data_IF_780129675652
#
_entry.id   IF_780129675652
#
_cell.length_a   1.000
_cell.length_b   1.000
_cell.length_c   1.000
_cell.angle_alpha   90.00
_cell.angle_beta   90.00
_cell.angle_gamma   90.00
#
_symmetry.space_group_name_H-M   'P 1'
#
loop_
_entity.id
_entity.type
_entity.pdbx_description
1 polymer ?
#
# COMPACT_ATOMS: atom_id res chain seq x y z
N UNK A 1 -19.86 7.65 -22.68
CA UNK A 1 -20.32 8.71 -22.01
C UNK A 1 -21.04 7.97 -20.56
N UNK A 2 -19.88 8.01 -19.95
CA UNK A 2 -20.30 7.01 -18.36
C UNK A 2 -21.26 7.96 -17.60
N UNK A 3 -22.09 7.43 -16.67
CA UNK A 3 -22.84 7.88 -16.38
C UNK A 3 -22.68 7.77 -14.79
N UNK A 4 -21.92 9.07 -14.60
CA UNK A 4 -21.88 8.62 -12.98
C UNK A 4 -22.74 9.32 -12.39
N UNK A 5 -23.44 8.19 -11.84
CA UNK A 5 -24.31 8.49 -10.80
C UNK A 5 -24.16 9.11 -9.69
N UNK A 6 -23.87 9.87 -9.42
CA UNK A 6 -23.89 10.75 -8.06
C UNK A 6 -25.03 10.67 -6.89
N UNK A 7 -25.32 9.55 -6.40
CA UNK A 7 -26.02 9.75 -5.60
C UNK A 7 -25.52 10.20 -4.05
N UNK A 8 -25.52 11.63 -3.57
CA UNK A 8 -25.24 11.56 -2.63
C UNK A 8 -26.35 11.43 -1.27
N UNK A 9 -26.38 10.24 -0.86
CA UNK A 9 -27.27 9.77 -0.02
C UNK A 9 -26.94 10.74 1.59
N UNK A 10 -26.95 11.65 1.83
CA UNK A 10 -27.07 12.53 3.34
C UNK A 10 -27.85 11.30 4.23
N UNK A 11 -27.22 10.49 5.16
CA UNK A 11 -27.77 10.09 6.19
C UNK A 11 -28.46 10.96 6.94
N UNK A 12 -29.50 11.39 6.67
CA UNK A 12 -30.47 12.29 8.14
C UNK A 12 -30.53 11.64 9.48
N UNK A 13 -29.24 11.75 10.04
CA UNK A 13 -29.58 11.78 11.81
C UNK A 13 -29.89 12.95 12.21
N UNK A 14 -31.20 12.59 13.10
CA UNK A 14 -31.85 13.68 13.66
C UNK A 14 -30.68 14.15 14.82
N UNK A 15 -30.52 15.10 14.25
CA UNK A 15 -30.02 16.53 14.72
C UNK A 15 -30.38 16.75 16.15
N UNK A 16 -30.22 16.58 17.43
CA UNK A 16 -29.54 17.27 18.20
C UNK A 16 -28.87 18.26 18.51
N UNK A 17 -28.84 19.39 18.06
CA UNK A 17 -28.70 20.76 18.41
C UNK A 17 -27.63 20.81 19.59
N UNK A 18 -26.48 19.80 19.31
CA UNK A 18 -25.08 19.97 20.50
C UNK A 18 -24.79 21.64 19.70
N UNK A 19 -24.66 22.68 20.88
CA UNK A 19 -23.76 23.70 20.50
C UNK A 19 -22.53 23.29 19.72
N UNK A 20 -21.76 23.67 19.10
CA UNK A 20 -20.71 23.27 18.99
C UNK A 20 -19.55 24.08 19.83
N UNK A 21 -19.28 22.71 20.04
CA UNK A 21 -17.51 22.98 21.45
C UNK A 21 -16.76 24.01 20.57
N UNK A 22 -16.78 24.97 20.61
CA UNK A 22 -15.83 26.16 20.38
C UNK A 22 -14.61 24.43 20.04
N UNK A 23 -14.16 24.19 18.46
CA UNK A 23 -12.71 23.60 18.59
C UNK A 23 -11.49 24.13 19.32
N UNK A 24 -11.21 23.78 20.57
CA UNK A 24 -9.54 24.63 20.70
C UNK A 24 -8.94 24.50 19.83
N UNK A 25 -8.82 25.29 18.83
CA UNK A 25 -7.60 25.45 18.05
C UNK A 25 -6.50 24.67 18.90
N UNK A 26 -6.51 23.13 18.22
CA UNK A 26 -5.38 22.73 18.58
C UNK A 26 -3.73 23.36 18.74
N UNK A 27 -3.24 23.90 19.45
CA UNK A 27 -1.88 24.09 19.26
C UNK A 27 -1.22 23.20 19.06
N UNK A 28 -0.38 23.37 17.90
CA UNK A 28 0.16 21.90 17.26
C UNK A 28 1.47 21.83 18.69
N UNK A 29 1.39 20.34 18.50
CA UNK A 29 2.32 20.08 19.90
C UNK A 29 3.38 20.74 20.10
N UNK A 30 3.82 21.35 18.95
CA UNK A 30 5.25 21.69 19.03
C UNK A 30 5.66 22.92 19.34
N UNK A 31 4.87 24.13 19.43
CA UNK A 31 4.47 25.28 20.02
C UNK A 31 5.76 25.32 21.00
N UNK A 32 6.16 24.19 22.20
CA UNK A 32 6.69 24.08 23.15
C UNK A 32 7.99 22.62 22.98
N UNK A 33 7.91 22.27 21.73
CA UNK A 33 8.30 20.39 21.77
C UNK A 33 9.70 20.96 20.95
N UNK A 34 10.98 20.70 22.07
CA UNK A 34 12.17 20.73 20.89
C UNK A 34 11.71 20.04 19.75
N UNK A 35 11.77 20.40 18.90
CA UNK A 35 12.13 19.98 17.45
C UNK A 35 12.82 18.66 17.53
N UNK A 36 12.89 17.82 17.26
CA UNK A 36 14.20 16.81 16.92
C UNK A 36 15.18 17.24 16.14
N UNK A 37 16.50 17.09 16.66
CA UNK A 37 17.26 17.89 15.48
C UNK A 37 17.39 17.28 14.30
N UNK A 38 17.29 17.98 13.07
CA UNK A 38 17.77 17.55 11.90
C UNK A 38 18.53 16.83 12.01
N UNK A 39 18.91 15.70 11.06
CA UNK A 39 19.56 14.80 10.72
C UNK A 39 21.08 15.18 10.87
N UNK A 40 22.30 15.10 11.82
CA UNK A 40 23.35 16.01 11.91
C UNK A 40 24.08 14.66 11.24
N UNK A 41 25.19 15.02 10.52
CA UNK A 41 26.18 13.94 10.31
C UNK A 41 27.34 14.45 10.91
N UNK A 42 28.02 15.45 11.72
CA UNK A 42 29.01 15.81 12.46
C UNK A 42 29.16 15.84 13.76
N UNK A 43 28.11 15.17 14.17
CA UNK A 43 27.97 14.83 15.55
C UNK A 43 27.33 13.46 16.01
N UNK A 44 28.03 13.03 16.41
CA UNK A 44 27.43 11.38 16.51
C UNK A 44 26.27 11.65 17.94
N UNK A 45 27.17 11.87 19.10
CA UNK A 45 25.85 12.23 20.26
C UNK A 45 24.59 12.78 19.61
N UNK A 46 24.34 13.24 18.89
CA UNK A 46 22.82 14.09 18.18
C UNK A 46 21.73 12.54 18.38
N UNK A 47 20.63 13.03 18.47
CA UNK A 47 19.43 11.76 18.70
C UNK A 47 19.29 11.43 17.18
N UNK A 48 19.67 12.18 16.19
CA UNK A 48 19.60 11.57 14.97
C UNK A 48 20.97 11.48 13.87
N UNK A 49 21.60 11.24 14.18
CA UNK A 49 23.44 11.23 13.39
C UNK A 49 22.65 10.09 12.32
N UNK A 50 23.19 10.47 11.02
CA UNK A 50 23.50 9.41 9.62
C UNK A 50 25.00 9.41 9.58
N UNK A 51 25.22 8.61 9.73
CA UNK A 51 26.58 8.15 9.17
C UNK A 51 26.51 7.96 7.83
N UNK A 52 27.27 9.05 7.36
CA UNK A 52 26.47 8.81 5.57
C UNK A 52 27.56 8.43 4.72
N UNK A 53 28.78 7.86 5.49
CA UNK A 53 30.34 6.70 4.89
C UNK A 53 30.11 6.16 4.24
N UNK A 54 30.24 6.02 3.08
CA UNK A 54 30.17 5.46 1.93
C UNK A 54 28.58 5.07 1.66
N UNK A 55 27.51 6.13 1.57
CA UNK A 55 26.95 6.01 1.14
C UNK A 55 26.53 6.80 0.17
N UNK A 56 25.82 6.53 -1.69
CA UNK A 56 26.26 7.16 -2.72
C UNK A 56 24.47 8.17 -2.29
N UNK A 57 24.95 9.58 -1.76
CA UNK A 57 23.43 10.16 -1.64
C UNK A 57 22.83 10.24 -3.20
N UNK A 58 23.24 10.02 -4.04
CA UNK A 58 22.74 10.33 -5.98
C UNK A 58 20.93 10.33 -5.50
N UNK A 59 20.44 11.37 -5.75
CA UNK A 59 18.87 11.41 -5.65
C UNK A 59 18.02 10.61 -6.66
N UNK A 60 18.94 10.08 -7.96
CA UNK A 60 18.77 8.82 -8.35
C UNK A 60 18.46 7.28 -8.26
N UNK A 61 17.85 6.53 -7.80
CA UNK A 61 18.38 4.94 -7.91
C UNK A 61 19.05 4.54 -9.51
N UNK A 62 19.67 3.36 -8.96
CA UNK A 62 20.81 3.40 -9.94
C UNK A 62 19.79 2.00 -10.86
N UNK A 63 20.28 1.87 -12.06
CA UNK A 63 19.60 0.81 -12.47
C UNK A 63 19.99 -0.28 -12.62
N UNK A 64 19.09 -1.25 -12.10
CA UNK A 64 19.59 -2.57 -11.91
C UNK A 64 19.96 -3.51 -12.80
N UNK A 65 20.66 -4.43 -12.26
CA UNK A 65 20.58 -5.74 -13.33
C UNK A 65 20.22 -6.67 -12.86
N UNK A 66 19.00 -7.20 -13.57
CA UNK A 66 18.27 -8.41 -12.49
C UNK A 66 18.62 -9.57 -12.66
N UNK A 67 19.39 -9.40 -14.26
CA UNK A 67 20.90 -10.77 -14.56
C UNK A 67 21.91 -11.28 -13.55
N UNK A 68 22.48 -9.91 -12.38
CA UNK A 68 22.85 -11.04 -12.05
C UNK A 68 23.06 -11.54 -10.71
N UNK A 69 23.60 -13.19 -10.35
CA UNK A 69 23.42 -13.57 -9.50
C UNK A 69 23.23 -13.36 -8.09
N UNK A 70 22.86 -12.43 -7.75
CA UNK A 70 23.10 -11.84 -6.42
C UNK A 70 20.57 -11.44 -5.84
N UNK A 71 20.52 -11.88 -7.41
CA UNK A 71 19.51 -11.67 -7.62
C UNK A 71 18.24 -12.89 -8.10
N UNK A 72 17.10 -12.63 -7.89
CA UNK A 72 16.75 -14.24 -7.68
C UNK A 72 16.18 -14.79 -9.06
N UNK A 73 16.61 -15.98 -9.87
CA UNK A 73 16.32 -16.90 -10.86
C UNK A 73 15.56 -15.57 -11.92
N UNK A 74 15.50 -15.05 -12.41
CA UNK A 74 14.18 -14.57 -13.54
C UNK A 74 14.02 -14.87 -15.27
N UNK A 75 13.14 -14.98 -15.52
CA UNK A 75 13.24 -15.18 -16.97
C UNK A 75 12.62 -14.06 -17.65
N UNK A 76 14.04 -13.83 -18.82
CA UNK A 76 13.69 -12.26 -19.81
C UNK A 76 12.45 -12.59 -20.36
N UNK A 77 11.34 -11.83 -20.84
CA UNK A 77 10.38 -12.13 -22.21
C UNK A 77 10.71 -11.04 -23.17
N UNK A 78 10.61 -11.57 -24.23
CA UNK A 78 10.68 -10.26 -25.27
C UNK A 78 10.22 -8.65 -24.88
N UNK A 79 10.75 -7.91 -25.36
CA UNK A 79 10.15 -6.74 -25.10
C UNK A 79 8.35 -6.46 -25.60
N UNK A 80 7.69 -5.83 -24.66
CA UNK A 80 6.36 -5.92 -24.61
C UNK A 80 5.53 -6.94 -23.89
N UNK A 81 6.12 -8.04 -23.97
CA UNK A 81 5.35 -9.65 -23.74
C UNK A 81 5.22 -9.36 -22.02
N UNK A 82 4.13 -10.29 -21.85
CA UNK A 82 4.05 -10.74 -20.15
C UNK A 82 4.09 -11.98 -19.94
N UNK A 83 4.19 -12.39 -18.62
CA UNK A 83 4.17 -13.98 -18.77
C UNK A 83 2.42 -14.49 -18.43
N UNK A 84 2.44 -15.56 -18.97
CA UNK A 84 1.00 -15.96 -19.02
C UNK A 84 0.65 -16.14 -17.26
N UNK A 85 -0.72 -16.14 -17.38
CA UNK A 85 -1.92 -16.32 -16.13
C UNK A 85 -1.53 -17.32 -15.76
N UNK A 86 -0.91 -18.53 -15.82
CA UNK A 86 -0.68 -19.94 -15.26
C UNK A 86 0.90 -19.55 -14.98
N UNK A 87 1.63 -18.54 -14.99
CA UNK A 87 2.92 -18.73 -15.07
C UNK A 87 3.38 -18.37 -13.41
N UNK A 88 4.41 -18.95 -12.45
CA UNK A 88 4.80 -18.88 -11.36
C UNK A 88 5.96 -18.37 -11.29
N UNK A 89 6.67 -17.03 -10.88
CA UNK A 89 8.01 -17.09 -10.44
C UNK A 89 8.20 -15.61 -10.93
N UNK A 90 9.63 -15.49 -11.55
CA UNK A 90 10.31 -14.04 -11.47
C UNK A 90 10.44 -13.67 -13.09
N UNK A 91 10.16 -12.94 -13.78
CA UNK A 91 9.87 -12.85 -14.69
C UNK A 91 10.66 -10.87 -14.87
N UNK A 92 10.86 -10.63 -16.32
CA UNK A 92 12.00 -9.38 -16.36
C UNK A 92 10.67 -9.16 -17.77
N UNK A 93 10.26 -7.48 -17.80
CA UNK A 93 9.53 -7.10 -18.92
C UNK A 93 10.19 -5.87 -19.07
N UNK A 94 9.33 -5.45 -20.29
CA UNK A 94 9.86 -3.94 -20.56
C UNK A 94 11.32 -4.09 -21.73
N UNK A 95 11.93 -3.10 -22.38
CA UNK A 95 11.35 -1.65 -21.51
C UNK A 95 10.17 -0.95 -22.23
N UNK A 96 9.85 -1.49 -23.09
CA UNK A 96 8.47 -0.78 -23.69
C UNK A 96 7.00 -1.01 -22.99
N UNK A 97 6.06 -0.01 -22.46
CA UNK A 97 5.07 -0.59 -21.70
C UNK A 97 3.65 0.20 -22.46
N UNK A 98 3.32 -0.88 -23.67
CA UNK A 98 2.20 -0.14 -24.12
C UNK A 98 0.89 -0.67 -23.34
N UNK A 99 0.20 0.09 -23.02
CA UNK A 99 -1.50 0.35 -22.30
C UNK A 99 -1.81 -1.47 -22.93
N UNK A 100 -2.76 -1.98 -22.28
CA UNK A 100 -3.06 -3.21 -22.84
C UNK A 100 -4.74 -3.00 -23.42
N UNK A 101 -5.16 -3.24 -24.14
CA UNK A 101 -6.32 -2.94 -24.78
C UNK A 101 -7.85 -3.07 -23.76
N UNK A 102 -8.19 -3.60 -22.89
CA UNK A 102 -8.42 -3.94 -21.36
C UNK A 102 -8.96 -2.62 -20.95
N UNK A 103 -7.83 -1.50 -20.87
CA UNK A 103 -7.45 -0.58 -20.18
C UNK A 103 -8.29 0.95 -20.62
N UNK A 104 -9.21 0.52 -22.08
CA UNK A 104 -9.77 1.51 -22.92
C UNK A 104 -11.05 0.74 -22.55
N UNK A 105 -12.68 1.59 -22.65
CA UNK A 105 -13.53 1.76 -22.91
C UNK A 105 -14.12 0.73 -24.03
N UNK A 106 -14.57 -0.42 -24.52
CA UNK A 106 -14.77 -1.45 -25.38
C UNK A 106 -16.24 -1.09 -25.93
N UNK A 107 -16.56 -1.38 -26.91
CA UNK A 107 -17.78 -1.11 -27.46
C UNK A 107 -18.66 -2.45 -27.53
N UNK A 108 -20.08 -2.17 -26.68
CA UNK A 108 -20.99 -3.79 -26.09
C UNK A 108 -20.76 -3.90 -25.16
N UNK A 109 -19.38 -3.28 -24.25
CA UNK A 109 -18.73 -3.88 -22.85
C UNK A 109 -20.26 -3.13 -22.08
N UNK A 110 -20.64 -3.63 -21.06
CA UNK A 110 -21.62 -3.36 -20.41
C UNK A 110 -20.96 -2.64 -19.17
N UNK A 111 -20.87 -1.60 -18.61
CA UNK A 111 -20.53 0.00 -18.13
C UNK A 111 -20.78 -0.95 -16.38
N UNK A 112 -19.83 -1.08 -15.03
CA UNK A 112 -20.64 -1.09 -14.07
C UNK A 112 -20.99 0.07 -13.61
N UNK A 113 -21.46 0.12 -12.27
CA UNK A 113 -21.83 1.37 -11.10
C UNK A 113 -21.05 2.12 -10.28
N UNK A 114 -20.46 2.96 -10.28
CA UNK A 114 -19.43 3.42 -9.41
C UNK A 114 -20.38 4.55 -8.20
N UNK A 115 -20.20 4.09 -7.06
CA UNK A 115 -20.86 4.65 -5.70
C UNK A 115 -19.75 5.38 -5.11
N UNK A 116 -19.99 6.79 -4.90
CA UNK A 116 -18.98 7.34 -4.08
C UNK A 116 -19.27 8.01 -2.40
N UNK A 117 -18.92 7.39 -0.93
CA UNK A 117 -19.25 7.37 -0.23
C UNK A 117 -18.33 8.38 0.63
N UNK A 118 -18.21 9.35 1.92
CA UNK A 118 -17.24 9.66 2.62
C UNK A 118 -17.49 9.23 3.70
N UNK A 119 -16.54 8.78 4.45
CA UNK A 119 -16.55 8.55 6.40
C UNK A 119 -15.18 8.88 6.74
N UNK A 120 -15.84 9.04 7.94
CA UNK A 120 -14.87 10.06 9.23
C UNK A 120 -14.56 9.44 10.41
N UNK A 121 -13.26 9.55 10.73
CA UNK A 121 -12.68 9.12 12.16
C UNK A 121 -13.80 9.03 13.11
N UNK A 122 -14.68 10.08 13.03
CA UNK A 122 -15.67 9.76 14.12
C UNK A 122 -16.83 8.83 14.03
N UNK A 123 -16.74 7.98 13.05
CA UNK A 123 -17.71 6.96 12.93
C UNK A 123 -16.49 5.34 13.75
N UNK A 124 -15.14 5.58 13.46
CA UNK A 124 -14.36 4.75 13.36
C UNK A 124 -14.08 4.39 14.69
N UNK A 125 -14.24 3.16 15.18
CA UNK A 125 -13.66 2.47 16.94
C UNK A 125 -11.72 1.96 16.55
N UNK A 126 -11.51 2.09 15.61
CA UNK A 126 -10.36 1.02 15.33
C UNK A 126 -9.40 3.02 15.14
N UNK A 127 -9.59 3.50 14.41
CA UNK A 127 -8.89 4.73 13.93
C UNK A 127 -9.31 6.01 14.36
N UNK A 128 -9.78 6.19 15.69
CA UNK A 128 -10.51 7.71 16.14
C UNK A 128 -9.52 7.84 18.04
N UNK A 129 -9.19 8.58 17.56
CA UNK A 129 -8.75 9.72 16.81
C UNK A 129 -7.95 9.33 15.64
N UNK A 130 -7.95 9.93 14.69
CA UNK A 130 -6.43 9.82 13.20
C UNK A 130 -5.45 10.51 14.24
N UNK A 131 -4.62 10.01 13.03
CA UNK A 131 -3.01 10.64 13.23
C UNK A 131 -2.56 11.56 12.26
N UNK A 132 -2.51 12.63 12.80
CA UNK A 132 -2.16 14.01 11.55
C UNK A 132 -0.58 13.83 11.97
N UNK A 133 0.69 14.45 10.41
CA UNK A 133 1.13 14.55 10.84
C UNK A 133 1.50 15.71 11.03
N UNK A 134 2.78 16.57 11.88
CA UNK A 134 3.46 17.68 11.98
C UNK A 134 4.43 17.85 11.06
N UNK A 135 3.55 19.06 9.55
CA UNK A 135 4.78 19.22 9.05
C UNK A 135 3.67 20.91 8.66
N UNK A 136 4.74 21.58 7.97
CA UNK A 136 4.50 23.10 7.78
C UNK A 136 2.61 23.39 7.23
N UNK A 137 2.05 22.45 6.35
CA UNK A 137 0.62 22.46 6.42
C UNK A 137 -0.15 22.18 7.05
N UNK A 138 -0.10 21.34 8.52
CA UNK A 138 -1.32 21.08 9.24
C UNK A 138 -0.30 21.64 10.70
N UNK A 139 1.09 21.75 10.90
CA UNK A 139 1.19 22.33 11.92
C UNK A 139 3.10 23.67 11.40
N UNK A 140 2.38 24.66 11.48
CA UNK A 140 3.16 25.77 11.10
C UNK A 140 4.96 25.56 11.62
N UNK A 141 4.31 25.88 12.62
CA UNK A 141 5.27 25.85 13.80
C UNK A 141 6.41 24.38 14.34
N UNK A 142 6.20 23.62 13.59
CA UNK A 142 6.44 22.27 13.31
C UNK A 142 8.06 22.02 12.89
N UNK A 143 8.84 22.86 12.39
CA UNK A 143 10.09 23.09 11.55
C UNK A 143 9.53 22.21 10.62
N UNK A 144 10.70 22.43 9.64
CA UNK A 144 10.50 22.38 8.18
C UNK A 144 10.73 20.94 7.43
N UNK A 145 10.11 20.08 7.79
CA UNK A 145 10.20 18.86 6.90
C UNK A 145 9.55 18.91 5.67
N UNK A 146 10.58 19.06 4.20
CA UNK A 146 9.66 19.46 2.88
C UNK A 146 10.46 17.75 2.14
N UNK A 147 9.52 17.04 2.04
CA UNK A 147 9.94 15.85 1.32
C UNK A 147 10.24 16.49 -0.18
N UNK A 148 10.12 17.29 -0.95
CA UNK A 148 11.35 17.91 -1.78
C UNK A 148 12.69 18.19 -1.49
N UNK A 149 13.08 18.20 -0.44
CA UNK A 149 14.57 18.31 -0.02
C UNK A 149 15.23 16.93 0.14
N UNK A 150 14.75 16.39 -0.26
CA UNK A 150 15.30 15.09 -0.41
C UNK A 150 16.18 14.57 -1.13
N UNK A 151 16.93 13.83 -0.63
CA UNK A 151 18.07 14.34 0.87
C UNK A 151 19.46 14.75 0.03
N UNK A 152 19.92 15.55 -1.07
CA UNK A 152 21.04 16.44 -1.02
C UNK A 152 21.97 16.43 -0.05
N UNK A 153 21.37 16.46 1.06
CA UNK A 153 21.85 17.13 2.46
C UNK A 153 21.22 16.62 4.00
N UNK A 154 21.30 14.80 4.56
CA UNK A 154 21.47 14.55 5.12
C UNK A 154 20.88 14.95 6.20
N UNK A 155 21.68 16.33 6.70
CA UNK A 155 21.37 17.16 7.87
C UNK A 155 20.02 18.45 7.77
N UNK A 156 19.15 17.94 6.64
CA UNK A 156 17.72 18.78 6.58
C UNK A 156 16.59 17.61 7.12
N UNK A 157 17.43 16.32 6.61
CA UNK A 157 16.15 15.03 7.37
C UNK A 157 15.55 15.58 8.74
N UNK A 158 14.41 15.99 9.03
CA UNK A 158 13.81 15.70 10.15
C UNK A 158 12.61 14.65 10.25
N UNK A 159 13.09 13.91 11.47
CA UNK A 159 11.58 12.51 11.47
C UNK A 159 10.60 13.47 11.74
N UNK A 160 9.51 12.76 11.16
CA UNK A 160 7.95 13.57 11.53
C UNK A 160 7.40 13.45 12.85
N UNK A 161 6.98 14.16 13.72
CA UNK A 161 6.06 13.67 14.51
C UNK A 161 4.59 14.09 14.10
N UNK A 162 3.90 13.73 15.13
CA UNK A 162 2.11 13.24 14.75
C UNK A 162 1.62 13.94 16.31
N UNK A 163 0.18 14.40 16.07
CA UNK A 163 -0.94 14.48 16.88
C UNK A 163 -2.13 13.80 16.45
N UNK A 164 -3.05 13.79 17.86
CA UNK A 164 -4.38 13.34 17.32
C UNK A 164 -4.90 13.80 16.65
N UNK A 165 -6.09 13.61 15.52
CA UNK A 165 -6.81 14.82 15.22
C UNK A 165 -7.90 13.64 14.39
N UNK A 166 -8.65 14.24 13.58
CA UNK A 166 -9.92 14.04 12.77
C UNK A 166 -9.32 13.82 11.30
N UNK A 167 -10.12 12.93 10.49
CA UNK A 167 -9.54 12.54 8.86
C UNK A 167 -11.43 12.19 8.65
N UNK A 168 -11.10 12.43 7.11
CA UNK A 168 -12.00 12.14 6.23
C UNK A 168 -11.18 11.63 4.93
N UNK A 169 -11.97 10.44 4.46
CA UNK A 169 -11.84 9.97 3.10
C UNK A 169 -12.73 9.36 2.46
N UNK A 170 -12.78 9.30 0.88
CA UNK A 170 -13.93 8.76 0.29
C UNK A 170 -13.64 7.29 -0.18
N UNK A 171 -14.63 6.48 0.00
CA UNK A 171 -14.65 4.94 -0.40
C UNK A 171 -15.55 5.19 -1.95
N UNK A 172 -14.65 4.66 -2.75
CA UNK A 172 -15.26 4.32 -4.04
C UNK A 172 -15.65 2.83 -4.02
N UNK A 173 -16.80 2.43 -4.45
CA UNK A 173 -17.77 1.18 -4.49
C UNK A 173 -17.81 0.95 -6.24
N UNK A 174 -17.31 -0.16 -6.68
CA UNK A 174 -17.62 -0.34 -7.78
C UNK A 174 -18.57 -1.94 -7.99
N UNK A 175 -20.01 -1.69 -8.50
CA UNK A 175 -20.57 -2.86 -9.34
C UNK A 175 -20.64 -3.65 -10.02
N UNK A 176 -19.99 -4.05 -10.36
CA UNK A 176 -20.20 -4.51 -11.64
C UNK A 176 -21.66 -5.27 -12.43
N UNK A 177 -21.85 -4.71 -14.22
CA UNK A 177 -23.19 -4.74 -14.68
C UNK A 177 -23.79 -6.27 -14.65
N UNK A 178 -22.73 -7.50 -14.38
CA UNK A 178 -23.47 -8.73 -14.23
C UNK A 178 -23.29 -8.82 -12.86
N UNK A 179 -23.26 -8.33 -12.07
CA UNK A 179 -23.51 -8.61 -9.99
C UNK A 179 -25.29 -9.27 -10.12
N UNK A 180 -25.51 -9.88 -10.03
CA UNK A 180 -27.11 -10.26 -9.41
C UNK A 180 -27.29 -9.98 -7.98
N UNK A 181 -28.32 -9.17 -7.84
CA UNK A 181 -28.86 -8.49 -6.37
C UNK A 181 -29.03 -9.74 -5.47
N UNK A 182 -28.77 -9.48 -4.62
CA UNK A 182 -28.76 -11.38 -3.57
C UNK A 182 -27.94 -11.89 -3.69
N UNK A 183 -26.79 -12.21 -4.75
CA UNK A 183 -25.54 -13.11 -4.82
C UNK A 183 -24.85 -12.41 -3.78
N UNK A 184 -24.17 -14.02 -3.34
CA UNK A 184 -22.70 -13.69 -3.02
C UNK A 184 -21.62 -13.06 -3.96
N UNK A 185 -21.53 -11.88 -3.82
CA UNK A 185 -20.18 -11.37 -5.04
C UNK A 185 -18.42 -11.82 -4.33
N UNK A 186 -17.45 -12.02 -5.16
CA UNK A 186 -16.40 -11.77 -4.93
C UNK A 186 -16.14 -10.45 -4.65
N UNK A 187 -15.14 -10.04 -4.09
CA UNK A 187 -14.70 -8.89 -4.08
C UNK A 187 -12.99 -8.34 -4.22
N UNK A 188 -12.91 -7.39 -4.43
CA UNK A 188 -11.41 -6.74 -4.16
C UNK A 188 -10.97 -5.44 -3.62
N UNK A 189 -10.47 -5.58 -2.15
CA UNK A 189 -10.13 -4.05 -1.56
C UNK A 189 -9.22 -3.67 -1.86
N UNK A 190 -9.07 -2.20 -2.45
CA UNK A 190 -8.22 -1.42 -2.77
C UNK A 190 -7.59 0.00 -2.22
N UNK A 191 -6.32 -0.17 -1.95
CA UNK A 191 -5.80 1.17 -0.95
C UNK A 191 -5.35 2.02 -1.84
N UNK A 192 -5.04 3.39 -1.08
CA UNK A 192 -4.99 4.80 -2.27
C UNK A 192 -6.19 4.83 -3.04
N UNK A 193 -7.25 4.36 -2.76
CA UNK A 193 -8.53 4.53 -4.05
C UNK A 193 -9.28 5.06 -3.45
N UNK A 194 -10.54 5.41 -4.43
CA UNK A 194 -11.37 6.01 -4.12
C UNK A 194 -12.03 5.84 -5.51
N UNK A 195 -13.44 6.72 -5.51
CA UNK A 195 -14.05 6.83 -6.77
C UNK A 195 -13.77 6.88 -7.99
N UNK A 196 -12.32 7.38 -8.31
CA UNK A 196 -12.01 7.61 -9.33
C UNK A 196 -10.87 6.23 -9.85
N UNK A 197 -11.07 5.04 -8.37
CA UNK A 197 -9.93 3.65 -8.96
C UNK A 197 -8.60 4.06 -9.26
N UNK A 198 -7.61 3.00 -9.26
CA UNK A 198 -6.40 3.38 -9.00
C UNK A 198 -5.82 3.31 -10.52
N UNK A 199 -4.47 3.93 -10.65
CA UNK A 199 -3.39 4.49 -11.72
C UNK A 199 -4.10 5.58 -12.65
N UNK A 200 -5.08 5.96 -12.83
CA UNK A 200 -5.82 6.99 -13.21
C UNK A 200 -7.27 6.54 -12.89
N UNK A 201 -8.08 7.74 -13.48
CA UNK A 201 -9.28 7.78 -12.84
C UNK A 201 -10.47 6.86 -13.24
N UNK A 202 -10.47 5.43 -13.82
CA UNK A 202 -11.31 4.88 -14.20
C UNK A 202 -10.56 3.58 -14.58
N UNK A 203 -9.74 3.45 -14.56
CA UNK A 203 -8.36 2.17 -15.15
C UNK A 203 -8.66 0.99 -14.68
N UNK A 204 -8.68 0.78 -13.58
CA UNK A 204 -9.43 -0.20 -12.46
C UNK A 204 -10.72 -0.64 -13.13
N UNK A 205 -11.46 -0.08 -12.86
CA UNK A 205 -12.96 -0.14 -13.23
C UNK A 205 -13.10 -0.60 -14.39
N UNK A 206 -12.82 0.18 -15.52
CA UNK A 206 -12.70 -0.03 -16.82
C UNK A 206 -12.38 -1.16 -17.25
N UNK A 207 -11.20 -1.86 -16.74
CA UNK A 207 -10.45 -3.08 -16.97
C UNK A 207 -11.41 -4.10 -16.59
N UNK A 208 -11.91 -4.19 -15.47
CA UNK A 208 -12.75 -4.71 -14.58
C UNK A 208 -13.95 -4.87 -15.40
N UNK A 209 -14.52 -4.19 -16.06
CA UNK A 209 -15.97 -4.14 -17.23
C UNK A 209 -15.40 -5.23 -18.45
N UNK A 210 -14.07 -5.16 -19.02
CA UNK A 210 -13.56 -5.46 -20.07
C UNK A 210 -13.29 -7.00 -19.76
N UNK A 211 -12.58 -7.49 -18.60
CA UNK A 211 -12.64 -8.45 -18.07
C UNK A 211 -13.41 -9.12 -17.47
N UNK A 212 -14.87 -9.07 -16.86
CA UNK A 212 -15.69 -9.81 -16.58
C UNK A 212 -16.78 -9.78 -17.74
N UNK A 213 -17.06 -9.04 -18.64
CA UNK A 213 -17.50 -8.94 -19.98
C UNK A 213 -16.89 -10.64 -20.41
N UNK A 214 -15.67 -10.21 -21.10
CA UNK A 214 -14.84 -11.55 -21.47
C UNK A 214 -14.81 -12.66 -20.50
N UNK A 215 -15.34 -12.93 -19.47
CA UNK A 215 -15.37 -14.67 -18.97
C UNK A 215 -13.64 -14.45 -18.17
N UNK A 216 -12.86 -13.33 -18.12
CA UNK A 216 -11.64 -13.84 -17.71
C UNK A 216 -11.21 -13.91 -16.32
N UNK A 217 -11.84 -13.15 -15.66
CA UNK A 217 -12.30 -12.85 -14.59
C UNK A 217 -13.92 -12.66 -13.85
N UNK A 218 -14.17 -13.24 -12.71
CA UNK A 218 -15.39 -13.44 -11.91
C UNK A 218 -16.24 -11.95 -12.05
N UNK A 219 -17.36 -11.65 -11.64
CA UNK A 219 -18.00 -10.66 -11.40
C UNK A 219 -17.83 -9.89 -10.26
N UNK A 220 -16.70 -9.39 -9.70
CA UNK A 220 -16.22 -9.13 -8.68
C UNK A 220 -17.05 -7.54 -8.27
N UNK A 221 -17.28 -6.93 -7.19
CA UNK A 221 -17.40 -6.15 -6.43
C UNK A 221 -15.91 -5.55 -6.32
N UNK A 222 -15.44 -4.12 -6.69
CA UNK A 222 -14.26 -3.60 -6.20
C UNK A 222 -14.41 -2.23 -5.28
N UNK A 223 -14.03 -2.38 -4.27
CA UNK A 223 -14.11 -1.44 -2.73
C UNK A 223 -12.73 -0.31 -2.58
N UNK A 224 -12.88 0.75 -3.48
CA UNK A 224 -11.91 1.52 -3.50
C UNK A 224 -11.57 2.66 -2.38
N UNK A 225 -10.62 2.64 -1.80
CA UNK A 225 -10.69 3.30 -0.19
C UNK A 225 -9.57 4.28 -0.57
N UNK A 226 -9.25 5.70 0.04
CA UNK A 226 -8.43 6.47 -0.03
C UNK A 226 -7.99 6.66 1.39
N UNK A 227 -6.75 7.16 1.32
CA UNK A 227 -5.56 7.43 2.36
C UNK A 227 -6.59 8.25 3.32
N UNK A 228 -6.19 8.06 4.89
CA UNK A 228 -6.67 8.69 6.02
C UNK A 228 -5.71 9.78 5.98
N UNK A 229 -4.56 10.02 5.30
CA UNK A 229 -3.67 11.22 5.27
C UNK A 229 -2.60 11.07 4.23
N UNK A 230 -1.86 12.00 3.70
CA UNK A 230 -1.84 12.36 2.24
C UNK A 230 0.12 11.71 2.37
N UNK A 231 0.48 11.58 3.51
CA UNK A 231 1.90 11.01 3.36
C UNK A 231 1.91 9.69 3.98
N UNK A 232 3.15 8.97 4.08
CA UNK A 232 3.57 7.48 5.36
C UNK A 232 3.53 8.05 6.45
N UNK A 233 5.08 7.86 6.78
CA UNK A 233 5.58 8.34 8.06
C UNK A 233 4.79 9.96 8.59
N UNK A 234 4.40 9.17 9.64
CA UNK A 234 3.62 10.57 10.62
C UNK A 234 2.17 10.74 10.22
N UNK A 235 1.37 10.11 9.13
CA UNK A 235 0.23 10.38 8.92
C UNK A 235 -0.64 9.03 9.52
N UNK A 236 -2.32 9.45 9.09
CA UNK A 236 -3.34 8.37 9.15
C UNK A 236 -2.29 7.19 7.87
N UNK A 237 -1.99 7.79 7.01
CA UNK A 237 -2.26 6.79 5.87
C UNK A 237 -0.81 5.96 6.20
N UNK A 238 0.09 6.54 7.15
CA UNK A 238 1.45 5.42 7.52
C UNK A 238 0.79 4.55 8.48
N UNK A 239 -0.06 4.84 9.81
CA UNK A 239 -0.43 4.28 10.56
C UNK A 239 -1.13 3.41 10.07
N UNK A 240 -1.76 3.22 8.76
CA UNK A 240 -2.87 2.04 8.21
C UNK A 240 -2.15 1.07 7.35
N UNK A 241 -1.12 1.71 6.61
CA UNK A 241 -0.53 0.57 5.90
C UNK A 241 0.92 0.67 6.19
N UNK A 242 1.73 1.10 6.64
CA UNK A 242 3.06 0.59 7.32
C UNK A 242 3.04 0.36 8.52
N UNK A 243 2.27 0.00 8.88
CA UNK A 243 2.18 -1.00 10.34
C UNK A 243 2.19 -2.41 10.02
N UNK A 244 2.77 -2.72 10.45
CA UNK A 244 3.04 -4.66 10.32
C UNK A 244 1.53 -4.91 11.09
N UNK A 245 0.91 -5.03 10.94
CA UNK A 245 -0.49 -5.42 12.10
C UNK A 245 -1.47 -6.03 11.40
N UNK A 246 -2.11 -6.57 12.21
CA UNK A 246 -3.93 -7.00 11.72
C UNK A 246 -4.69 -5.63 11.82
N UNK A 247 -4.60 -4.42 12.50
CA UNK A 247 -5.39 -3.38 12.26
C UNK A 247 -6.40 -2.80 11.10
N UNK A 248 -5.29 -2.52 10.08
CA UNK A 248 -6.32 -1.98 8.67
C UNK A 248 -7.18 -3.15 8.63
N UNK A 249 -7.02 -4.61 8.42
CA UNK A 249 -7.81 -5.64 8.24
C UNK A 249 -8.89 -5.43 8.81
N UNK A 250 -8.83 -5.38 10.34
CA UNK A 250 -9.95 -5.22 11.50
C UNK A 250 -10.79 -3.98 11.36
N UNK A 251 -10.29 -3.15 10.82
CA UNK A 251 -11.28 -1.75 10.61
C UNK A 251 -12.13 -2.19 9.12
N UNK A 252 -11.51 -2.57 8.21
CA UNK A 252 -12.02 -2.85 6.89
C UNK A 252 -13.10 -3.89 7.25
N UNK A 253 -12.73 -5.45 7.67
CA UNK A 253 -13.67 -5.65 8.12
C UNK A 253 -14.94 -5.75 8.87
N UNK A 254 -15.03 -5.12 10.15
CA UNK A 254 -15.62 -4.38 11.10
C UNK A 254 -16.26 -2.73 10.65
N UNK A 255 -16.12 -2.12 10.01
CA UNK A 255 -16.43 -1.02 9.74
C UNK A 255 -16.79 -0.56 7.98
N UNK A 256 -15.85 -1.25 7.48
CA UNK A 256 -15.63 -0.43 5.89
C UNK A 256 -16.52 -1.42 5.59
N UNK A 257 -16.70 -2.88 5.30
CA UNK A 257 -17.49 -4.28 4.12
C UNK A 257 -18.65 -3.86 5.08
N UNK A 258 -19.00 -3.91 6.17
CA UNK A 258 -20.72 -3.83 6.64
C UNK A 258 -21.46 -2.52 6.36
N UNK A 259 -20.20 -1.54 6.13
CA UNK A 259 -20.78 -0.11 5.61
C UNK A 259 -21.40 -0.46 4.42
N UNK A 260 -20.26 -0.81 3.31
CA UNK A 260 -21.01 -1.13 1.77
C UNK A 260 -21.93 -1.85 1.82
N UNK A 261 -21.56 -3.58 2.46
CA UNK A 261 -23.25 -3.79 2.50
C UNK A 261 -24.85 -3.06 2.84
N UNK A 262 -24.19 -2.25 3.46
CA UNK A 262 -25.50 -1.72 4.24
C UNK A 262 -26.05 -0.38 2.83
N UNK A 263 -25.25 0.11 2.25
CA UNK A 263 -25.60 1.13 1.87
C UNK A 263 -26.03 0.77 0.39
N UNK A 264 -25.47 -0.51 0.01
CA UNK A 264 -25.40 -0.81 -1.43
C UNK A 264 -26.23 -2.16 -1.79
N UNK A 265 -27.11 -2.65 -0.77
CA UNK A 265 -27.76 -3.99 -0.25
C UNK A 265 -27.29 -5.03 -1.49
N UNK A 266 -26.09 -5.17 -1.56
CA UNK A 266 -24.97 -6.18 -1.98
C UNK A 266 -24.28 -6.63 -0.71
N UNK A 267 -24.37 -8.37 -1.29
CA UNK A 267 -23.60 -9.45 -0.41
C UNK A 267 -22.37 -9.54 -0.54
N UNK A 268 -21.89 -9.86 0.32
CA UNK A 268 -19.74 -10.12 0.08
C UNK A 268 -19.34 -11.02 0.50
N UNK A 269 -18.55 -12.43 -0.40
CA UNK A 269 -19.02 -13.92 0.00
C UNK A 269 -17.69 -13.30 1.11
N UNK A 270 -17.98 -14.51 2.27
CA UNK A 270 -16.84 -15.06 3.26
C UNK A 270 -15.87 -16.01 2.59
N UNK A 271 -16.10 -16.62 1.76
CA UNK A 271 -14.88 -17.80 1.00
C UNK A 271 -13.56 -16.82 1.06
N UNK A 272 -12.77 -17.18 1.35
CA UNK A 272 -11.30 -16.48 1.03
C UNK A 272 -10.86 -16.16 -0.15
N UNK A 273 -11.27 -17.15 -0.78
CA UNK A 273 -10.54 -17.65 -2.02
C UNK A 273 -11.13 -16.80 -3.14
N UNK A 274 -12.61 -16.20 -2.68
CA UNK A 274 -13.36 -14.29 -3.53
C UNK A 274 -13.18 -13.66 -2.72
N UNK A 275 -11.94 -13.44 -2.00
CA UNK A 275 -11.72 -12.03 -1.61
C UNK A 275 -10.48 -11.78 -1.86
N UNK A 276 -9.62 -10.55 -2.52
CA UNK A 276 -8.58 -9.90 -2.82
C UNK A 276 -8.70 -8.12 -2.29
N UNK A 277 -7.04 -8.54 -2.29
CA UNK A 277 -6.51 -6.93 -1.50
C UNK A 277 -5.46 -6.98 -2.40
N UNK A 278 -5.60 -5.36 -2.45
CA UNK A 278 -4.75 -4.49 -4.01
C UNK A 278 -4.37 -2.98 -3.33
N UNK A 279 -2.81 -3.09 -3.93
CA UNK A 279 -1.98 -1.52 -3.62
C UNK A 279 -1.19 -0.86 -4.46
N UNK A 280 -0.90 -0.20 -3.90
CA UNK A 280 0.72 0.46 -4.69
C UNK A 280 1.60 1.44 -3.05
N UNK A 281 2.68 0.79 -3.69
CA UNK A 281 3.39 1.57 -2.60
C UNK A 281 3.33 1.35 -1.47
N UNK A 282 2.90 2.46 -0.40
CA UNK A 282 2.40 1.82 1.12
C UNK A 282 1.18 0.63 1.29
N UNK A 283 0.29 1.57 0.27
CA UNK A 283 -0.88 0.36 0.32
C UNK A 283 -0.95 -0.79 -0.54
N UNK A 284 0.30 -1.08 -1.22
CA UNK A 284 0.60 -2.37 -1.57
C UNK A 284 1.67 -3.23 -0.55
N UNK A 285 2.15 -2.45 0.00
CA UNK A 285 2.40 -3.54 1.68
C UNK A 285 1.38 -3.85 2.35
N UNK A 286 0.40 -2.92 2.55
CA UNK A 286 -0.83 -3.33 3.55
C UNK A 286 -1.67 -4.15 2.78
N UNK A 287 -1.75 -4.31 1.47
CA UNK A 287 -2.47 -5.26 0.89
C UNK A 287 -1.86 -6.76 1.13
N UNK A 288 -0.71 -7.08 1.23
CA UNK A 288 0.00 -8.31 1.59
C UNK A 288 -0.57 -8.03 3.28
N UNK A 289 -0.40 -7.37 3.89
CA UNK A 289 -0.33 -7.27 5.19
C UNK A 289 -1.80 -7.88 5.52
N UNK A 290 -2.37 -7.32 5.22
CA UNK A 290 -3.95 -7.85 5.38
C UNK A 290 -4.04 -9.46 5.26
N UNK A 291 -3.89 -10.16 4.09
CA UNK A 291 -3.27 -11.45 4.27
C UNK A 291 -2.57 -12.48 5.16
N UNK A 292 -1.12 -11.72 5.27
CA UNK A 292 -0.14 -12.61 6.18
C UNK A 292 -1.30 -12.36 7.33
N UNK A 293 -1.91 -11.38 8.60
CA UNK A 293 -2.23 -11.55 10.21
C UNK A 293 -3.59 -12.07 9.48
N UNK A 294 -4.14 -11.71 8.11
CA UNK A 294 -5.61 -12.33 8.34
C UNK A 294 -6.09 -14.16 7.10
N UNK A 295 -5.30 -14.83 7.28
CA UNK A 295 -4.83 -15.59 6.10
C UNK A 295 -5.99 -16.55 5.76
N UNK A 296 -7.36 -16.83 6.89
CA UNK A 296 -8.56 -16.95 7.05
C UNK A 296 -9.30 -16.47 6.47
N UNK A 297 -9.40 -14.79 5.74
CA UNK A 297 -9.91 -13.71 5.22
C UNK A 297 -9.45 -13.70 3.70
N UNK A 298 -8.18 -13.58 3.57
CA UNK A 298 -8.27 -13.08 2.36
C UNK A 298 -6.97 -14.43 1.59
N UNK A 299 -6.66 -14.40 0.90
CA UNK A 299 -6.18 -15.35 -0.32
C UNK A 299 -5.21 -14.52 -1.62
N UNK A 300 -5.76 -13.49 -1.76
CA UNK A 300 -5.34 -12.78 -2.85
C UNK A 300 -4.77 -11.86 -2.97
N UNK A 301 -3.36 -11.82 -3.68
CA UNK A 301 -2.77 -10.24 -3.09
C UNK A 301 -2.33 -9.67 -4.57
N UNK A 302 -2.49 -8.37 -4.72
CA UNK A 302 -1.93 -7.90 -6.39
C UNK A 302 -1.20 -6.36 -5.45
N UNK A 303 -0.11 -6.09 -5.86
CA UNK A 303 0.77 -4.81 -5.36
C UNK A 303 1.66 -4.23 -6.51
N UNK A 304 1.27 -2.99 -6.93
CA UNK A 304 2.62 -2.22 -7.56
C UNK A 304 3.37 -1.54 -6.80
N UNK A 305 4.79 -2.06 -6.58
CA UNK A 305 5.86 -1.00 -6.24
C UNK A 305 5.49 -0.86 -4.76
N UNK A 306 5.53 -2.10 -4.06
CA UNK A 306 4.93 -2.57 -2.87
C UNK A 306 6.12 -1.98 -1.69
N UNK A 307 5.40 -1.15 -0.73
CA UNK A 307 6.79 -0.74 0.44
C UNK A 307 7.01 -1.62 1.29
N UNK A 308 8.05 -2.76 0.81
CA UNK A 308 8.46 -4.05 1.22
C UNK A 308 9.71 -3.35 2.53
N UNK A 309 9.84 -2.22 2.20
CA UNK A 309 11.48 -1.57 2.91
C UNK A 309 11.19 -1.60 4.46
N UNK A 310 12.49 -1.23 5.44
CA UNK A 310 12.13 -0.49 6.19
C UNK A 310 11.39 0.74 7.10
N UNK A 311 10.51 0.50 6.65
CA UNK A 311 9.45 1.59 7.29
C UNK A 311 8.21 1.30 7.61
N UNK A 312 8.11 1.91 9.10
CA UNK A 312 6.98 1.72 9.65
C UNK A 312 6.60 2.85 10.39
N UNK A 313 5.20 2.87 10.68
CA UNK A 313 4.48 4.09 11.46
C UNK A 313 3.07 3.37 12.14
N UNK A 314 2.87 3.75 13.21
CA UNK A 314 3.80 4.20 14.41
C UNK A 314 4.74 3.33 14.47
N UNK A 315 6.25 3.59 15.12
CA UNK A 315 7.30 2.83 15.26
C UNK A 315 6.84 1.32 16.15
N UNK A 316 7.21 0.22 15.96
CA UNK A 316 6.92 -1.20 16.84
C UNK A 316 8.18 -1.59 17.24
N UNK A 317 8.32 -1.19 17.90
CA UNK A 317 9.76 -2.19 18.77
C UNK A 317 9.83 -3.57 18.81
N UNK A 318 8.69 -4.53 18.34
CA UNK A 318 8.65 -5.75 18.36
C UNK A 318 9.38 -6.33 17.04
N UNK A 319 8.81 -4.87 15.94
CA UNK A 319 9.30 -5.21 14.43
C UNK A 319 10.03 -4.06 13.73
N UNK A 320 11.03 -3.77 14.64
CA UNK A 320 11.75 -2.34 13.82
C UNK A 320 12.07 -2.35 12.75
N UNK A 321 11.78 -3.59 12.14
CA UNK A 321 12.32 -3.74 10.41
C UNK A 321 10.91 -3.02 9.58
N UNK A 322 9.85 -3.09 10.21
CA UNK A 322 8.65 -3.05 9.62
C UNK A 322 8.48 -4.13 8.44
N UNK A 323 7.99 -3.69 7.39
CA UNK A 323 7.69 -4.67 5.92
C UNK A 323 8.90 -5.12 5.60
N UNK A 324 10.17 -4.40 6.04
CA UNK A 324 11.68 -5.54 5.74
C UNK A 324 11.72 -6.47 6.20
N UNK A 325 10.71 -6.71 7.68
CA UNK A 325 10.96 -7.97 8.20
C UNK A 325 10.01 -9.52 8.13
N UNK A 326 9.27 -9.05 7.00
CA UNK A 326 8.68 -9.82 6.10
C UNK A 326 9.41 -10.97 5.44
N UNK A 327 10.74 -10.38 5.29
CA UNK A 327 11.82 -11.07 4.00
C UNK A 327 13.27 -11.45 4.51
N UNK A 328 13.33 -10.24 5.52
CA UNK A 328 15.33 -10.46 5.41
C UNK A 328 15.03 -10.13 7.47
N UNK A 329 16.32 -9.97 8.22
CA UNK A 329 16.52 -9.45 9.24
C UNK A 329 16.69 -8.24 9.41
N UNK A 330 16.42 -7.67 10.30
CA UNK A 330 17.18 -6.16 11.10
C UNK A 330 18.64 -6.18 10.77
N UNK A 331 19.17 -5.71 10.21
CA UNK A 331 21.01 -5.55 9.98
C UNK A 331 21.36 -4.43 10.34
N UNK A 332 20.69 -3.60 10.53
CA UNK A 332 21.23 -1.73 9.99
C UNK A 332 22.23 -1.73 11.43
N UNK A 333 22.47 -0.33 11.33
CA UNK A 333 23.24 -0.05 12.34
C UNK A 333 22.40 0.20 13.60
N UNK A 334 23.31 -0.18 14.94
CA UNK A 334 22.53 0.00 15.98
C UNK A 334 22.02 2.00 15.88
N UNK A 335 20.50 1.99 15.99
CA UNK A 335 20.12 3.46 16.14
C UNK A 335 20.20 3.95 17.73
N UNK A 336 21.49 4.91 17.43
CA UNK A 336 21.37 5.58 18.68
C UNK A 336 20.23 6.11 19.26
N UNK A 337 19.46 5.73 20.42
CA UNK A 337 18.22 6.33 21.03
C UNK A 337 17.53 7.13 20.02
N UNK A 338 17.07 6.86 19.20
CA UNK A 338 15.88 6.68 17.92
C UNK A 338 14.82 7.74 19.16
N UNK A 339 14.08 8.82 19.45
CA UNK A 339 13.12 9.09 19.81
C UNK A 339 11.83 9.04 19.09
N UNK A 340 10.98 8.19 18.47
CA UNK A 340 9.85 8.39 17.76
C UNK A 340 8.77 7.91 18.47
N UNK A 341 7.81 9.31 18.38
CA UNK A 341 6.35 9.35 19.21
C UNK A 341 6.69 9.27 20.78
N UNK A 342 7.53 9.66 21.38
CA UNK A 342 7.81 9.26 22.43
C UNK A 342 8.44 8.19 23.30
N UNK A 343 8.35 7.11 21.97
CA UNK A 343 9.64 5.64 22.06
C UNK A 343 11.00 5.90 22.26
N UNK A 344 11.41 5.62 22.80
CA UNK A 344 13.13 5.82 23.17
C UNK A 344 13.49 4.34 22.44
N UNK A 345 14.10 4.09 21.17
CA UNK A 345 14.40 2.54 20.59
C UNK A 345 16.06 2.57 20.82
N UNK A 346 16.55 2.08 21.63
CA UNK A 346 18.04 1.25 21.76
C UNK A 346 17.97 0.64 21.13
N UNK A 347 19.68 -0.49 21.42
CA UNK A 347 20.16 -1.10 20.65
C UNK A 347 19.40 -2.57 21.02
N UNK A 348 19.26 -2.39 22.24
CA UNK A 348 18.19 -3.30 22.96
C UNK A 348 17.29 -3.93 22.79
N UNK A 349 16.98 -2.97 21.96
CA UNK A 349 15.01 -3.24 21.93
C UNK A 349 14.99 -3.39 20.18
N UNK A 350 15.67 -4.01 19.62
CA UNK A 350 16.03 -4.43 18.22
C UNK A 350 16.34 -5.83 18.59
N UNK A 351 15.21 -6.94 18.38
CA UNK A 351 15.48 -8.27 18.26
C UNK A 351 16.27 -8.68 17.49
N UNK A 352 17.73 -9.86 17.60
CA UNK A 352 18.08 -10.46 16.47
C UNK A 352 17.20 -11.12 15.60
N UNK A 353 17.07 -10.32 14.30
CA UNK A 353 15.76 -10.46 13.81
C UNK A 353 15.43 -11.88 13.31
N UNK A 354 13.90 -12.07 13.43
CA UNK A 354 13.66 -13.19 12.54
C UNK A 354 12.84 -13.23 11.43
N UNK A 355 13.23 -13.02 9.99
CA UNK A 355 12.28 -12.99 8.90
C UNK A 355 10.98 -13.23 9.36
N UNK A 356 9.96 -12.92 8.94
CA UNK A 356 8.64 -13.53 8.99
C UNK A 356 8.18 -14.64 8.09
N UNK A 357 8.93 -14.26 6.94
CA UNK A 357 7.98 -15.48 6.00
C UNK A 357 8.89 -16.52 5.94
N UNK A 358 10.08 -16.66 5.89
CA UNK A 358 10.65 -17.67 6.25
C UNK A 358 10.49 -18.42 7.65
N UNK A 359 10.23 -18.01 8.99
CA UNK A 359 9.85 -18.47 10.01
C UNK A 359 8.49 -19.07 10.43
N UNK A 360 7.60 -18.14 9.69
CA UNK A 360 6.61 -18.87 9.56
C UNK A 360 5.99 -20.13 8.72
N UNK A 361 4.69 -20.40 8.93
CA UNK A 361 4.31 -22.33 8.00
C UNK A 361 3.58 -21.09 7.08
N UNK A 362 3.44 -22.13 5.79
CA UNK A 362 3.28 -21.47 4.50
C UNK A 362 1.62 -21.50 4.16
N UNK A 363 1.30 -19.82 4.47
CA UNK A 363 0.08 -19.24 4.46
C UNK A 363 -1.18 -19.73 3.06
N UNK A 364 -2.05 -19.57 3.34
CA UNK A 364 -2.43 -20.11 1.56
C UNK A 364 -2.54 -18.61 0.72
N UNK A 365 -1.17 -17.73 0.91
CA UNK A 365 -1.77 -16.49 0.09
C UNK A 365 -0.87 -16.74 -1.23
N UNK A 366 -2.07 -16.05 -2.54
CA UNK A 366 -1.29 -16.07 -3.85
C UNK A 366 -0.74 -14.93 -4.33
N UNK A 367 0.09 -14.30 -4.43
CA UNK A 367 0.90 -12.84 -4.50
C UNK A 367 1.20 -12.85 -5.63
N UNK A 368 0.59 -12.06 -6.16
CA UNK A 368 1.20 -10.87 -7.58
C UNK A 368 1.92 -9.47 -7.43
N UNK A 369 3.11 -9.49 -7.66
CA UNK A 369 3.30 -7.85 -7.54
C UNK A 369 4.71 -7.55 -8.19
N UNK A 370 4.75 -6.61 -8.88
CA UNK A 370 5.76 -5.22 -9.16
C UNK A 370 6.75 -4.60 -8.71
N UNK A 371 7.68 -4.44 -9.57
CA UNK A 371 9.00 -3.43 -8.91
C UNK A 371 9.72 -2.92 -10.10
N UNK A 372 9.55 -1.40 -10.44
CA UNK A 372 10.22 -0.86 -11.90
C UNK A 372 11.56 -0.55 -10.84
N UNK A 373 12.39 -0.90 -12.53
CA UNK A 373 14.14 -1.38 -12.62
C UNK A 373 14.64 0.37 -11.95
N UNK A 374 13.99 1.20 -11.57
CA UNK A 374 14.22 2.68 -11.29
C UNK A 374 13.24 3.03 -10.36
N UNK A 375 12.92 2.40 -9.38
CA UNK A 375 12.19 2.57 -8.17
C UNK A 375 12.64 3.11 -7.14
N UNK A 376 11.82 3.41 -6.12
CA UNK A 376 12.99 4.39 -4.64
C UNK A 376 13.90 3.80 -4.13
N UNK A 377 14.90 4.78 -3.89
CA UNK A 377 15.67 4.37 -2.80
C UNK A 377 16.28 5.77 -1.69
N UNK A 378 15.55 5.47 -0.45
CA UNK A 378 15.92 6.34 0.32
C UNK A 378 16.60 6.73 1.03
N UNK A 379 17.11 7.91 1.58
CA UNK A 379 18.61 8.13 2.21
C UNK A 379 18.17 8.71 3.88
N UNK A 380 16.69 8.46 4.46
CA UNK A 380 16.72 8.50 5.67
C UNK A 380 17.56 7.96 7.02
N UNK A 381 17.56 8.92 8.24
CA UNK A 381 18.28 8.29 9.38
C UNK A 381 18.14 6.55 9.36
N UNK A 382 17.03 5.89 9.40
CA UNK A 382 16.71 4.74 9.72
C UNK A 382 17.36 3.92 8.15
N UNK A 383 17.42 4.72 7.09
CA UNK A 383 17.86 4.35 5.98
C UNK A 383 19.32 4.18 5.48
N UNK A 384 19.90 4.52 6.39
CA UNK A 384 21.44 4.35 6.38
C UNK A 384 22.01 3.02 6.84
N UNK A 385 20.66 2.03 7.01
CA UNK A 385 20.99 0.54 7.19
C UNK A 385 20.62 -0.48 5.56
N UNK A 386 20.78 0.77 4.59
CA UNK A 386 20.55 0.18 3.10
C UNK A 386 19.16 -0.48 2.83
N UNK A 387 18.26 -0.42 3.89
CA UNK A 387 17.38 -1.16 3.77
C UNK A 387 15.82 -0.39 3.29
N UNK A 388 15.92 0.57 2.46
CA UNK A 388 14.92 1.52 1.92
C UNK A 388 15.13 1.17 0.41
N UNK A 389 15.57 0.50 0.08
CA UNK A 389 15.92 -0.04 -1.79
C UNK A 389 14.28 -0.73 -2.09
N UNK A 390 13.52 -0.13 -2.54
CA UNK A 390 12.17 -0.57 -2.77
C UNK A 390 12.60 -1.75 -3.98
N UNK A 391 13.53 -1.67 -5.02
CA UNK A 391 13.73 -2.88 -6.01
C UNK A 391 14.57 -4.17 -5.04
N UNK A 392 15.25 -3.58 -3.94
CA UNK A 392 16.20 -4.94 -3.31
C UNK A 392 14.85 -5.76 -2.13
N UNK A 393 14.43 -4.95 -1.92
CA UNK A 393 13.33 -5.05 -0.64
C UNK A 393 12.26 -6.15 -1.77
N UNK A 394 11.68 -5.89 -2.77
CA UNK A 394 10.81 -6.68 -3.80
C UNK A 394 11.89 -8.26 -4.30
N UNK A 395 12.91 -7.86 -4.74
CA UNK A 395 13.46 -9.31 -4.95
C UNK A 395 13.98 -10.28 -3.62
N UNK A 396 13.92 -9.58 -2.65
CA UNK A 396 14.30 -10.30 -1.14
C UNK A 396 12.89 -10.95 -0.50
N UNK A 397 11.89 -10.42 -0.92
CA UNK A 397 10.48 -10.66 -0.59
C UNK A 397 10.37 -12.44 -2.02
N UNK A 398 10.43 -11.87 -3.13
CA UNK A 398 10.53 -12.82 -4.30
C UNK A 398 11.25 -14.38 -3.79
N UNK A 399 12.64 -14.03 -3.14
CA UNK A 399 13.49 -14.75 -2.67
C UNK A 399 12.71 -15.96 -1.95
N UNK A 400 12.45 -15.10 -0.56
CA UNK A 400 11.89 -15.97 0.51
C UNK A 400 10.36 -16.97 0.17
N UNK A 401 9.64 -16.10 -0.63
CA UNK A 401 8.48 -16.92 -1.59
C UNK A 401 9.00 -17.93 -2.14
N UNK A 402 9.54 -17.99 -2.81
CA UNK A 402 10.22 -19.16 -3.71
C UNK A 402 10.80 -20.26 -3.26
N UNK A 403 11.32 -19.67 -1.93
CA UNK A 403 12.20 -20.60 -0.85
C UNK A 403 11.45 -21.61 0.00
N UNK A 404 10.08 -20.94 0.26
CA UNK A 404 8.95 -21.25 1.16
C UNK A 404 7.53 -21.95 0.08
N UNK A 405 7.91 -21.86 -0.85
CA UNK A 405 7.06 -22.61 -2.30
C UNK A 405 5.30 -22.10 -2.33
N UNK A 406 5.92 -20.35 -2.05
CA UNK A 406 4.34 -19.39 -2.41
C UNK A 406 3.82 -19.64 -3.69
N UNK A 407 2.68 -19.88 -4.24
CA UNK A 407 2.30 -19.09 -5.49
C UNK A 407 2.47 -17.66 -5.66
N UNK A 408 3.05 -17.43 -6.51
CA UNK A 408 3.65 -15.72 -6.58
C UNK A 408 3.94 -15.61 -8.26
N UNK A 409 3.67 -14.62 -8.75
CA UNK A 409 4.34 -14.10 -10.21
C UNK A 409 4.97 -12.51 -9.71
N UNK A 410 6.07 -12.76 -9.51
CA UNK A 410 7.28 -11.16 -9.66
C UNK A 410 7.60 -10.74 -10.74
N UNK A 411 7.27 -9.42 -11.03
CA UNK A 411 7.40 -8.90 -12.31
C UNK A 411 8.99 -7.58 -11.92
N UNK A 412 9.72 -8.02 -12.90
CA UNK A 412 10.77 -6.86 -12.78
C UNK A 412 10.58 -6.16 -14.01
N UNK A 413 9.98 -5.01 -13.55
CA UNK A 413 9.80 -3.82 -15.25
C UNK A 413 10.88 -3.07 -15.45
N UNK A 414 11.58 -2.80 -16.64
CA UNK A 414 12.64 -2.50 -17.16
C UNK A 414 12.01 -1.00 -17.77
N UNK A 415 12.89 0.02 -17.45
CA UNK A 415 12.21 1.61 -17.75
C UNK A 415 11.46 1.86 -16.86
N UNK A 416 11.24 1.47 -15.98
CA UNK A 416 9.87 1.49 -14.71
C UNK A 416 9.98 2.17 -13.36
N UNK A 417 9.88 3.19 -13.15
CA UNK A 417 9.62 4.55 -11.84
C UNK A 417 8.43 3.93 -10.59
N UNK A 418 9.05 4.52 -9.74
CA UNK A 418 7.77 3.68 -8.65
C UNK A 418 6.49 4.11 -8.95
N UNK A 419 5.37 3.08 -8.51
CA UNK A 419 4.13 2.90 -9.81
C UNK A 419 3.44 3.69 -10.07
N UNK A 420 4.76 2.58 -11.15
CA UNK A 420 5.07 3.13 -12.87
C UNK A 420 3.52 3.15 -13.75
N UNK A 421 3.09 4.21 -14.36
CA UNK A 421 1.33 4.34 -14.51
C UNK A 421 1.65 3.19 -16.02
N UNK A 422 2.60 3.68 -16.83
CA UNK A 422 2.46 2.51 -18.34
C UNK A 422 2.83 1.54 -18.10
N UNK A 423 3.78 0.77 -16.90
CA UNK A 423 3.82 -0.26 -16.60
C UNK A 423 2.48 -0.84 -16.01
N UNK A 424 1.25 -0.09 -15.23
CA UNK A 424 0.35 -0.93 -14.46
C UNK A 424 -0.58 -0.61 -15.59
N UNK A 425 -0.74 0.20 -16.45
CA UNK A 425 -1.84 -0.01 -17.48
C UNK A 425 -1.67 -1.08 -18.41
N UNK A 426 -0.02 -1.73 -18.67
CA UNK A 426 0.32 -2.85 -19.41
C UNK A 426 -0.47 -4.39 -18.87
N UNK A 427 0.01 -3.97 -17.49
CA UNK A 427 0.41 -5.17 -16.91
C UNK A 427 -0.82 -5.64 -15.72
N UNK A 428 -1.85 -4.58 -15.76
CA UNK A 428 -3.07 -5.04 -15.21
C UNK A 428 -4.57 -5.65 -15.07
N UNK A 429 -4.57 -6.41 -16.33
CA UNK A 429 -5.47 -6.85 -16.88
C UNK A 429 -4.79 -8.24 -16.41
N UNK A 430 -3.55 -8.98 -17.17
CA UNK A 430 -2.75 -10.12 -16.61
C UNK A 430 -2.65 -10.09 -15.26
N UNK A 431 -2.31 -9.29 -14.95
CA UNK A 431 -2.31 -9.48 -13.03
C UNK A 431 -3.64 -10.11 -12.45
N UNK A 432 -4.67 -9.10 -12.90
CA UNK A 432 -5.92 -9.85 -12.48
C UNK A 432 -6.43 -11.15 -12.52
N UNK A 433 -5.93 -11.62 -14.03
CA UNK A 433 -6.07 -12.63 -14.42
C UNK A 433 -5.58 -13.83 -13.52
N UNK A 434 -4.10 -13.26 -13.75
CA UNK A 434 -3.05 -14.45 -12.43
C UNK A 434 -4.10 -14.33 -10.64
N UNK A 435 -4.46 -13.55 -10.82
CA UNK A 435 -4.57 -13.34 -8.80
C UNK A 435 -6.45 -14.32 -9.22
N UNK A 436 -7.22 -13.53 -9.74
CA UNK A 436 -8.24 -14.71 -9.41
C UNK A 436 -8.12 -15.92 -10.40
N UNK A 437 -6.93 -16.61 -11.31
CA UNK A 437 -6.77 -17.72 -11.40
C UNK A 437 -7.06 -18.65 -10.39
N UNK A 438 -8.08 -19.73 -10.90
CA UNK A 438 -8.28 -21.01 -9.71
C UNK A 438 -9.46 -20.72 -9.39
N UNK A 439 -9.69 -19.39 -9.34
CA UNK A 439 -11.29 -18.86 -8.71
C UNK A 439 -12.62 -19.48 -9.80
N UNK A 440 -13.84 -19.92 -9.49
CA UNK A 440 -15.05 -19.68 -9.97
C UNK A 440 -15.50 -18.92 -10.77
N UNK A 441 -15.45 -19.18 -12.57
CA UNK A 441 -16.24 -18.02 -12.94
C UNK A 441 -17.54 -18.52 -13.26
N UNK A 442 -18.66 -17.97 -13.00
CA UNK A 442 -19.72 -18.24 -12.86
C UNK A 442 -20.50 -17.58 -14.49
N UNK A 443 -21.04 -18.44 -15.42
CA UNK A 443 -21.16 -18.26 -16.43
C UNK A 443 -22.76 -17.28 -16.37
N UNK A 444 -23.27 -16.20 -16.08
CA UNK A 444 -24.44 -15.69 -16.72
C UNK A 444 -24.55 -15.83 -17.68
N UNK A 445 -25.46 -16.45 -18.30
CA UNK A 445 -26.00 -16.94 -19.66
C UNK A 445 -27.31 -15.40 -20.22
#
# INVERSE_FOLDING_TARGET
MNKVHVAVIGALFASALVAPAAVAQTTCPRANATVPPGANTTDPSAPFFIDTTGLNLSTFPPTRNPLNPNYPPATQLPDGQLPSKNAEGNFIIGPTHNAAPETMVQAGVPTGSVYAFTISSNGSVIYNPGMIRDDPDNCPDAGVYTASTFPDDPSNLIVPTSHPGTWTRTLGVYVPAHYVAGTEAPFIVVGDAGPTGLFSETHLFTVLDNLIHQHRVPPMIAIGIAAGGQDAQGSERGREYDAVSGDYTAWVEREVLPFVEQQLDVKLTRDPDGRATMGTSSSGAAAFTMAWFNPDLYHRVLAYSPTLVNQQWPHNTALPGGAWEYHDVWAGPPVPNLNVNGVTITESDIPAGSPLVPNSSRKPIRYWFEVGDQDLFYYLVAMADGMHDWVLANENMAKVLAAKGYHYQFIFSRNATHVDRPTGAQTLPAALEWVWNGYPIQRVD
#
